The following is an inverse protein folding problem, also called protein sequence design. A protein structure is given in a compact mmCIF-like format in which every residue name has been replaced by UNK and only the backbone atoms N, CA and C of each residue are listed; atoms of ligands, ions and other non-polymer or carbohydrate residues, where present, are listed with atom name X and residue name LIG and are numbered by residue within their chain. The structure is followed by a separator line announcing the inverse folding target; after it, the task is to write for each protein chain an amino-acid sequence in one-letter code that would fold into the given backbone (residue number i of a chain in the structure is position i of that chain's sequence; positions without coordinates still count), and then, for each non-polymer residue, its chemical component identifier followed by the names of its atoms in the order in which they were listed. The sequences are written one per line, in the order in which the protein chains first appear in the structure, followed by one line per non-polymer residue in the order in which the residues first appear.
data_IF_956659729829
#
_entry.id   IF_956659729829
#
_cell.length_a   1.000
_cell.length_b   1.000
_cell.length_c   1.000
_cell.angle_alpha   90.00
_cell.angle_beta   90.00
_cell.angle_gamma   90.00
#
_symmetry.space_group_name_H-M   'P 1'
#
loop_
_entity.id
_entity.type
_entity.pdbx_description
1 polymer ?
#
# COMPACT_ATOMS: atom_id res chain seq x y z
N UNK A 1 62.73 -11.84 -34.64
CA UNK A 1 62.18 -10.93 -34.37
C UNK A 1 60.32 -11.40 -33.93
N UNK A 2 60.17 -11.84 -32.72
CA UNK A 2 58.73 -12.84 -32.17
C UNK A 2 57.93 -11.45 -31.96
N UNK A 3 56.66 -11.44 -32.88
CA UNK A 3 56.00 -10.45 -32.56
C UNK A 3 54.88 -11.19 -31.17
N UNK A 4 54.82 -10.39 -30.52
CA UNK A 4 53.91 -10.71 -29.48
C UNK A 4 52.28 -10.12 -29.24
N UNK A 5 51.53 -10.75 -29.82
CA UNK A 5 49.97 -10.21 -29.87
C UNK A 5 49.57 -10.08 -28.36
N UNK A 6 49.38 -8.99 -28.06
CA UNK A 6 48.28 -8.81 -26.79
C UNK A 6 47.22 -9.04 -27.12
N UNK A 7 46.31 -9.60 -26.50
CA UNK A 7 44.79 -9.75 -26.89
C UNK A 7 44.16 -9.25 -25.47
N UNK A 8 43.99 -8.21 -25.72
CA UNK A 8 43.00 -7.58 -24.23
C UNK A 8 41.90 -7.70 -24.26
N UNK A 9 41.27 -8.97 -23.76
CA UNK A 9 39.98 -9.01 -23.76
C UNK A 9 39.27 -8.03 -22.53
N UNK A 10 38.54 -7.14 -23.34
CA UNK A 10 37.28 -6.48 -22.41
C UNK A 10 36.11 -7.51 -21.90
N UNK A 11 36.58 -7.16 -20.07
CA UNK A 11 35.21 -7.57 -19.65
C UNK A 11 34.49 -7.06 -19.50
N UNK A 12 33.08 -7.06 -20.33
CA UNK A 12 31.63 -6.09 -20.03
C UNK A 12 31.43 -6.59 -18.70
N UNK A 13 31.06 -5.45 -17.76
CA UNK A 13 30.89 -5.82 -16.31
C UNK A 13 29.41 -5.51 -16.55
N UNK A 14 28.21 -6.18 -16.66
CA UNK A 14 26.75 -6.21 -16.39
C UNK A 14 26.43 -5.59 -15.38
N UNK A 15 26.24 -4.25 -15.53
CA UNK A 15 25.73 -3.51 -14.51
C UNK A 15 24.16 -4.20 -14.53
N UNK A 16 23.75 -5.12 -13.80
CA UNK A 16 22.23 -5.24 -13.27
C UNK A 16 22.09 -4.12 -12.35
N UNK A 17 21.08 -3.38 -12.85
CA UNK A 17 20.25 -2.44 -12.48
C UNK A 17 19.64 -3.18 -11.70
N UNK A 18 19.53 -3.07 -9.94
CA UNK A 18 18.50 -3.51 -9.44
C UNK A 18 17.37 -2.67 -9.51
N UNK A 19 16.22 -3.51 -9.93
CA UNK A 19 14.66 -2.46 -9.97
C UNK A 19 14.36 -1.87 -8.76
N UNK A 20 14.72 -0.08 -9.01
CA UNK A 20 14.16 0.42 -7.66
C UNK A 20 12.92 -0.28 -6.86
N UNK A 21 13.23 0.05 -5.62
CA UNK A 21 11.60 -0.65 -4.55
C UNK A 21 10.71 0.50 -4.28
N UNK A 22 9.26 0.44 -4.64
CA UNK A 22 8.57 1.62 -4.41
C UNK A 22 8.11 0.39 -2.61
N UNK A 23 7.78 1.19 -1.84
CA UNK A 23 7.44 0.90 -0.43
C UNK A 23 9.14 0.25 0.13
N UNK A 24 9.33 1.22 1.08
CA UNK A 24 11.33 1.55 1.40
C UNK A 24 11.48 0.18 1.70
N UNK A 25 12.55 -0.08 1.37
CA UNK A 25 13.32 -1.58 1.15
C UNK A 25 12.15 -2.76 0.99
N UNK A 26 11.71 -2.90 -0.20
CA UNK A 26 10.34 -3.85 -0.47
C UNK A 26 10.88 -3.97 -1.92
N UNK A 27 10.07 -4.65 -2.56
CA UNK A 27 10.77 -5.33 -4.22
C UNK A 27 9.58 -5.28 -5.10
N UNK A 28 9.57 -5.14 -6.09
CA UNK A 28 8.32 -5.41 -7.26
C UNK A 28 7.42 -6.05 -7.03
N UNK A 29 5.93 -6.05 -6.52
CA UNK A 29 5.16 -6.93 -6.44
C UNK A 29 4.69 -8.20 -7.64
N UNK A 30 5.20 -7.38 -8.79
CA UNK A 30 4.49 -7.63 -9.72
C UNK A 30 3.24 -8.30 -9.92
N UNK A 31 2.63 -10.08 -9.99
CA UNK A 31 1.03 -9.93 -10.32
C UNK A 31 0.93 -11.09 -8.88
N UNK A 32 1.47 -10.90 -7.13
CA UNK A 32 1.70 -11.51 -6.48
C UNK A 32 0.21 -11.18 -5.83
N UNK A 33 0.01 -9.97 -5.70
CA UNK A 33 -0.84 -9.20 -4.69
C UNK A 33 -2.04 -8.74 -5.80
N UNK A 34 -2.83 -9.52 -6.65
CA UNK A 34 -4.06 -8.70 -8.26
C UNK A 34 -4.98 -7.82 -7.63
N UNK A 35 -4.92 -8.08 -6.09
CA UNK A 35 -6.07 -7.33 -5.31
C UNK A 35 -5.79 -6.05 -4.89
N UNK A 36 -4.58 -5.73 -4.96
CA UNK A 36 -4.44 -4.77 -4.25
C UNK A 36 -4.10 -3.45 -5.40
N UNK A 37 -5.29 -2.30 -5.38
CA UNK A 37 -4.87 -1.56 -6.58
C UNK A 37 -4.48 0.09 -5.97
N UNK A 38 -4.51 1.14 -7.06
CA UNK A 38 -4.04 2.38 -6.71
C UNK A 38 -5.21 3.20 -7.11
N UNK A 39 -5.29 4.16 -6.16
CA UNK A 39 -6.39 5.31 -6.39
C UNK A 39 -5.28 6.50 -7.51
N UNK A 40 -6.01 6.55 -8.92
CA UNK A 40 -5.17 7.30 -10.29
C UNK A 40 -5.85 8.62 -10.17
N UNK A 41 -5.07 9.45 -10.32
CA UNK A 41 -5.06 11.26 -10.21
C UNK A 41 -6.15 11.31 -12.36
N UNK A 42 -6.81 12.11 -11.89
CA UNK A 42 -7.35 13.07 -12.95
C UNK A 42 -6.34 13.25 -13.90
N UNK A 43 -5.17 14.13 -13.14
CA UNK A 43 -4.53 14.67 -13.80
C UNK A 43 -2.73 13.95 -13.54
N UNK A 44 -1.78 13.91 -14.61
CA UNK A 44 -0.30 13.89 -14.14
C UNK A 44 0.44 14.54 -13.56
N UNK A 45 1.02 13.90 -12.42
CA UNK A 45 1.68 14.80 -11.10
C UNK A 45 3.09 15.34 -11.90
N UNK A 46 3.58 16.00 -11.68
CA UNK A 46 4.58 16.96 -12.02
C UNK A 46 6.21 16.09 -11.82
N UNK A 47 6.25 15.51 -11.36
CA UNK A 47 7.11 14.00 -11.40
C UNK A 47 6.64 12.84 -12.54
N UNK A 48 5.85 13.11 -13.23
CA UNK A 48 5.51 12.06 -14.56
C UNK A 48 4.57 10.91 -13.78
N UNK A 49 3.87 10.69 -12.12
CA UNK A 49 3.28 10.01 -12.00
C UNK A 49 1.83 9.84 -12.02
N UNK A 50 0.76 8.91 -11.50
CA UNK A 50 -0.57 8.64 -11.20
C UNK A 50 -1.24 8.86 -10.42
N UNK A 51 -0.87 7.92 -9.43
CA UNK A 51 -1.49 7.10 -8.17
C UNK A 51 -0.90 8.11 -7.22
N UNK A 52 -2.01 8.41 -6.41
CA UNK A 52 -1.66 9.24 -5.25
C UNK A 52 -2.20 8.65 -4.08
N UNK A 53 -3.11 7.36 -3.95
CA UNK A 53 -3.24 6.25 -2.79
C UNK A 53 -3.43 5.18 -3.11
N UNK A 54 -3.24 3.98 -2.17
CA UNK A 54 -3.25 2.28 -2.41
C UNK A 54 -4.83 1.71 -1.61
N UNK A 55 -5.03 0.82 -2.16
CA UNK A 55 -5.96 -0.07 -1.36
C UNK A 55 -6.33 -1.60 -1.94
N UNK A 56 -7.81 -1.78 -1.75
CA UNK A 56 -7.89 -3.43 -1.39
C UNK A 56 -9.38 -3.70 -1.79
N UNK A 57 -9.39 -4.40 -3.16
CA UNK A 57 -10.65 -5.33 -3.44
C UNK A 57 -11.15 -6.51 -2.46
N UNK A 58 -12.16 -5.78 -1.96
CA UNK A 58 -12.61 -6.63 -0.62
C UNK A 58 -14.06 -7.05 -0.96
N UNK A 59 -14.46 -6.96 -2.36
CA UNK A 59 -15.91 -7.48 -2.98
C UNK A 59 -15.63 -7.28 -4.30
N UNK A 60 -16.18 -8.32 -5.19
CA UNK A 60 -16.14 -7.63 -6.58
C UNK A 60 -16.26 -6.01 -7.20
N UNK A 61 -17.19 -5.96 -6.23
CA UNK A 61 -17.72 -4.22 -5.98
C UNK A 61 -17.34 -3.02 -5.28
N UNK A 62 -16.63 -3.22 -4.38
CA UNK A 62 -16.15 -2.43 -3.31
C UNK A 62 -14.21 -2.51 -2.59
N UNK A 63 -13.82 -1.66 -3.26
CA UNK A 63 -12.53 -1.52 -2.84
C UNK A 63 -12.57 -0.37 -1.87
N UNK A 64 -11.61 -1.22 -0.65
CA UNK A 64 -11.06 -0.32 0.63
C UNK A 64 -10.20 0.30 0.75
N UNK A 65 -9.87 1.70 1.18
CA UNK A 65 -9.02 2.57 1.18
C UNK A 65 -9.25 3.33 2.39
N UNK A 66 -8.00 4.65 2.57
CA UNK A 66 -8.11 5.33 3.74
C UNK A 66 -9.04 6.83 3.36
N UNK A 67 -9.78 7.24 4.44
CA UNK A 67 -10.43 8.34 4.66
C UNK A 67 -10.32 9.48 4.07
N UNK A 68 -8.83 9.85 4.26
CA UNK A 68 -8.21 11.10 4.18
C UNK A 68 -7.54 11.03 2.65
N UNK A 69 -8.06 9.28 1.48
CA UNK A 69 -7.67 9.79 0.17
C UNK A 69 -8.95 10.68 -0.96
N UNK A 70 -10.03 10.44 -0.18
CA UNK A 70 -10.80 11.55 -1.32
C UNK A 70 -12.17 11.75 -0.07
N UNK A 71 -12.87 12.60 -0.88
CA UNK A 71 -13.94 13.18 -0.28
C UNK A 71 -15.15 12.53 -0.70
N UNK A 72 -16.08 12.43 0.43
CA UNK A 72 -17.47 11.44 0.32
C UNK A 72 -18.19 12.26 -1.29
N UNK A 73 -18.27 11.06 -1.73
CA UNK A 73 -19.33 11.12 -3.37
C UNK A 73 -18.65 11.48 -4.55
N UNK A 74 -17.12 11.55 -4.08
CA UNK A 74 -16.19 11.82 -5.34
C UNK A 74 -16.15 10.92 -5.89
N UNK A 75 -16.53 11.01 -7.14
CA UNK A 75 -15.65 10.05 -8.70
C UNK A 75 -14.54 9.71 -8.71
N UNK A 76 -14.40 8.33 -8.02
CA UNK A 76 -12.90 8.17 -8.73
C UNK A 76 -12.07 7.33 -9.45
N UNK A 77 -11.05 6.68 -9.99
CA UNK A 77 -10.48 6.07 -10.79
C UNK A 77 -9.46 5.13 -9.94
N UNK A 78 -9.91 3.65 -10.37
CA UNK A 78 -9.12 2.48 -9.50
C UNK A 78 -8.21 1.69 -10.54
N UNK A 79 -6.87 1.79 -10.67
CA UNK A 79 -6.14 0.44 -11.30
C UNK A 79 -5.62 -0.47 -10.20
N UNK A 80 -5.28 -1.53 -11.29
CA UNK A 80 -5.22 -2.49 -10.74
C UNK A 80 -3.45 -3.30 -11.40
N UNK A 81 -3.61 -2.46 -12.18
CA UNK A 81 -2.35 -3.07 -12.53
C UNK A 81 -1.02 -3.16 -12.05
N UNK A 82 -0.32 -3.59 -11.63
CA UNK A 82 1.07 -3.71 -11.10
C UNK A 82 2.23 -2.82 -11.57
N UNK A 83 1.86 -2.16 -13.06
CA UNK A 83 2.95 -0.98 -12.99
C UNK A 83 2.24 -0.27 -13.89
N UNK A 84 1.46 0.98 -13.87
CA UNK A 84 0.57 1.49 -14.35
C UNK A 84 0.90 2.67 -15.34
N UNK A 85 0.44 2.56 -16.40
CA UNK A 85 1.15 3.76 -17.77
C UNK A 85 -0.49 4.20 -18.06
N UNK A 86 -0.63 5.87 -18.30
CA UNK A 86 -1.60 6.12 -18.81
C UNK A 86 -2.38 5.71 -19.66
N UNK A 87 -3.35 5.20 -19.90
CA UNK A 87 -4.25 5.03 -20.60
C UNK A 87 -4.72 3.19 -20.47
N UNK A 88 -3.93 2.75 -19.40
CA UNK A 88 -4.26 1.22 -18.77
C UNK A 88 -5.58 1.10 -18.09
N UNK A 89 -6.03 0.17 -17.87
CA UNK A 89 -6.84 -0.24 -17.45
C UNK A 89 -7.44 0.24 -16.25
N UNK A 90 -8.76 1.47 -16.08
CA UNK A 90 -8.91 1.83 -14.81
C UNK A 90 -10.78 1.33 -14.56
N UNK A 91 -11.04 1.38 -12.69
CA UNK A 91 -12.51 0.90 -12.79
C UNK A 91 -12.76 2.25 -12.07
N UNK A 92 -14.17 3.01 -12.80
CA UNK A 92 -14.46 4.11 -11.81
C UNK A 92 -15.74 3.39 -10.78
N UNK A 93 -15.64 4.59 -9.80
CA UNK A 93 -16.65 4.44 -8.77
C UNK A 93 -16.89 5.29 -8.10
N UNK A 94 -17.85 5.42 -6.82
CA UNK A 94 -17.95 6.63 -6.00
C UNK A 94 -17.25 6.46 -4.69
N UNK A 95 -16.53 7.43 -4.23
CA UNK A 95 -15.93 7.57 -2.74
C UNK A 95 -16.65 7.45 -1.30
N UNK A 96 -16.94 6.90 -0.64
CA UNK A 96 -17.56 7.05 0.72
C UNK A 96 -16.71 6.52 2.29
N UNK A 97 -16.56 7.90 2.85
CA UNK A 97 -15.71 7.47 3.91
C UNK A 97 -16.48 7.74 5.50
N UNK A 98 -16.03 7.41 6.15
CA UNK A 98 -16.32 6.81 7.38
C UNK A 98 -17.13 8.57 8.20
N UNK A 99 -18.07 8.93 8.45
CA UNK A 99 -18.63 9.99 8.36
C UNK A 99 -18.07 10.74 9.86
N UNK A 100 -17.33 9.68 11.06
CA UNK A 100 -17.09 10.10 11.73
C UNK A 100 -15.15 10.44 11.56
N UNK A 101 -14.90 10.33 10.47
CA UNK A 101 -13.21 10.44 10.37
C UNK A 101 -12.70 11.94 10.93
N UNK A 102 -11.77 11.68 11.33
CA UNK A 102 -11.14 13.18 11.99
C UNK A 102 -11.43 13.32 13.42
N UNK A 103 -13.06 13.24 13.96
CA UNK A 103 -13.93 13.56 14.61
C UNK A 103 -13.56 13.19 16.45
N UNK A 104 -12.81 12.36 16.17
CA UNK A 104 -11.93 11.25 17.55
C UNK A 104 -10.54 11.21 17.28
N UNK A 105 -9.73 11.76 18.19
CA UNK A 105 -7.90 11.30 18.08
C UNK A 105 -7.61 9.70 19.06
N UNK A 106 -8.81 8.96 19.26
CA UNK A 106 -8.24 7.75 19.70
C UNK A 106 -9.25 6.74 19.00
N UNK A 107 -9.96 6.76 17.78
CA UNK A 107 -10.57 6.14 16.98
C UNK A 107 -10.73 7.50 16.09
N UNK A 108 -9.42 6.99 14.64
CA UNK A 108 -9.38 8.18 13.77
C UNK A 108 -10.61 8.01 12.69
N UNK A 109 -11.34 6.66 12.51
CA UNK A 109 -12.13 6.65 11.35
C UNK A 109 -11.56 6.49 10.03
N UNK A 110 -10.22 6.48 10.14
CA UNK A 110 -9.71 6.99 8.79
C UNK A 110 -10.42 5.61 7.50
N UNK A 111 -10.75 5.41 7.70
CA UNK A 111 -11.07 4.52 6.45
C UNK A 111 -12.67 4.77 5.58
N UNK A 112 -12.50 4.32 3.91
CA UNK A 112 -13.24 4.54 3.40
C UNK A 112 -13.38 3.72 2.10
N UNK A 113 -14.38 3.37 1.55
CA UNK A 113 -14.67 2.36 0.14
C UNK A 113 -14.91 3.16 -0.83
N UNK A 114 -14.51 2.44 -1.94
CA UNK A 114 -14.85 2.85 -3.32
C UNK A 114 -15.97 1.94 -3.69
N UNK A 115 -17.10 2.62 -4.10
CA UNK A 115 -17.87 1.67 -5.04
C UNK A 115 -18.03 1.59 -6.32
N UNK A 116 -17.57 0.45 -6.60
CA UNK A 116 -17.37 0.63 -8.30
C UNK A 116 -18.94 0.49 -9.16
N UNK A 117 -18.97 0.94 -9.71
CA UNK A 117 -20.17 0.96 -11.15
C UNK A 117 -20.42 -0.47 -11.19
N UNK A 118 -18.94 -1.29 -11.78
CA UNK A 118 -19.31 -2.39 -12.45
C UNK A 118 -18.45 -3.27 -11.70
N UNK A 119 -18.42 -4.60 -11.57
CA UNK A 119 -17.96 -5.49 -10.45
C UNK A 119 -16.28 -5.93 -11.51
N UNK A 120 -15.54 -6.14 -10.63
CA UNK A 120 -14.19 -6.32 -11.14
C UNK A 120 -14.17 -7.38 -11.32
N UNK A 121 -13.64 -8.18 -12.78
CA UNK A 121 -13.50 -9.40 -12.70
C UNK A 121 -12.52 -10.47 -13.00
N UNK A 122 -11.86 -11.26 -12.56
CA UNK A 122 -10.97 -11.90 -12.68
C UNK A 122 -9.95 -11.53 -11.74
N UNK A 123 -10.42 -11.26 -10.77
CA UNK A 123 -9.47 -10.71 -9.82
C UNK A 123 -10.48 -11.40 -7.77
N UNK A 124 -9.64 -11.88 -6.83
CA UNK A 124 -9.90 -12.78 -6.37
C UNK A 124 -10.28 -11.09 -5.39
N UNK A 125 -11.28 -11.13 -4.42
CA UNK A 125 -11.11 -10.27 -3.33
C UNK A 125 -10.36 -10.66 -2.25
N UNK A 126 -9.50 -9.52 -1.46
CA UNK A 126 -9.49 -9.88 -0.56
C UNK A 126 -9.91 -10.16 0.71
N UNK A 127 -9.98 -10.85 2.23
CA UNK A 127 -11.14 -11.11 3.25
C UNK A 127 -10.51 -10.13 4.07
N UNK A 128 -11.47 -10.02 5.02
CA UNK A 128 -11.52 -8.56 5.88
C UNK A 128 -11.22 -10.19 7.27
N UNK A 129 -11.23 -9.46 8.70
CA UNK A 129 -10.54 -10.15 9.78
C UNK A 129 -12.16 -10.44 9.98
N UNK A 130 -12.05 -11.47 11.54
CA UNK A 130 -13.20 -11.48 12.60
C UNK A 130 -12.91 -10.74 13.51
N UNK A 131 -14.02 -10.06 13.93
CA UNK A 131 -14.02 -9.48 14.88
C UNK A 131 -13.05 -9.56 16.19
N UNK A 132 -12.55 -8.60 16.50
CA UNK A 132 -11.32 -8.58 17.48
C UNK A 132 -9.96 -9.87 17.43
N UNK A 133 -10.15 -9.94 16.23
CA UNK A 133 -9.23 -11.42 16.09
C UNK A 133 -7.14 -10.49 16.05
N UNK A 134 -7.47 -9.46 15.90
CA UNK A 134 -6.20 -8.45 16.45
C UNK A 134 -5.87 -8.12 17.62
N UNK A 135 -6.53 -8.78 18.59
CA UNK A 135 -6.72 -7.81 19.87
C UNK A 135 -5.67 -8.35 20.59
N UNK A 136 -4.68 -10.13 20.34
CA UNK A 136 -4.48 -10.97 21.48
C UNK A 136 -2.69 -11.69 19.98
N UNK A 137 -2.24 -10.50 19.55
CA UNK A 137 -1.64 -10.84 18.24
C UNK A 137 -0.07 -11.15 18.98
N UNK A 138 0.82 -12.08 18.59
CA UNK A 138 2.30 -12.23 18.89
C UNK A 138 2.82 -11.04 18.69
N UNK A 139 3.72 -10.75 19.00
CA UNK A 139 5.00 -9.76 18.53
C UNK A 139 6.09 -10.22 17.96
N UNK A 140 6.25 -11.18 17.88
CA UNK A 140 6.86 -11.65 16.61
C UNK A 140 5.61 -11.76 15.16
N UNK A 141 4.28 -11.53 14.99
CA UNK A 141 3.85 -11.02 14.42
C UNK A 141 4.01 -10.89 12.80
N UNK A 142 3.83 -11.46 11.69
CA UNK A 142 4.97 -10.28 10.37
C UNK A 142 3.61 -9.97 9.67
N UNK A 143 3.63 -8.30 8.86
CA UNK A 143 2.36 -8.22 8.07
C UNK A 143 3.20 -8.24 6.80
N UNK A 144 2.36 -8.31 5.94
CA UNK A 144 2.84 -7.70 4.19
C UNK A 144 2.27 -6.84 3.87
N UNK A 145 2.80 -5.60 3.78
CA UNK A 145 2.67 -4.60 3.13
C UNK A 145 2.46 -4.27 1.60
N UNK A 146 1.20 -4.01 1.04
CA UNK A 146 1.74 -3.77 -0.04
C UNK A 146 0.60 -2.58 -0.61
N UNK A 147 1.09 -1.79 -1.83
CA UNK A 147 0.95 -0.13 -2.28
C UNK A 147 1.80 0.27 -3.51
N UNK A 148 1.25 1.60 -3.93
CA UNK A 148 2.01 2.61 -4.96
C UNK A 148 2.85 3.86 -4.52
N UNK A 149 3.00 3.65 -3.17
CA UNK A 149 3.89 5.06 -2.65
C UNK A 149 5.19 4.93 -3.01
N UNK A 150 6.08 6.00 -2.46
CA UNK A 150 7.35 6.08 -3.02
C UNK A 150 8.07 4.90 -2.26
N UNK A 151 9.15 4.78 -3.26
CA UNK A 151 9.61 4.12 -3.27
C UNK A 151 11.19 4.07 -2.42
N UNK A 152 11.58 5.33 -2.62
CA UNK A 152 13.03 5.60 -2.62
C UNK A 152 12.70 7.46 -1.27
N UNK A 153 13.52 7.36 -0.46
CA UNK A 153 13.50 8.74 0.18
C UNK A 153 15.07 9.13 0.56
N UNK A 154 15.54 10.30 -0.34
CA UNK A 154 16.64 10.96 -0.31
C UNK A 154 16.64 11.92 0.12
N UNK A 155 17.77 12.48 0.90
CA UNK A 155 18.28 13.38 2.20
C UNK A 155 18.45 14.47 0.89
N UNK A 156 18.26 15.12 0.85
CA UNK A 156 18.53 16.52 0.10
C UNK A 156 18.77 17.82 0.87
N UNK A 157 20.09 18.93 0.01
CA UNK A 157 19.48 20.44 0.70
C UNK A 157 18.21 20.78 0.35
N UNK A 158 17.34 21.03 1.87
CA UNK A 158 16.51 21.57 1.80
C UNK A 158 15.07 20.75 2.24
N UNK A 159 16.03 18.94 2.33
CA UNK A 159 14.60 17.98 3.39
C UNK A 159 15.13 16.49 2.64
N UNK A 160 13.77 16.15 2.72
CA UNK A 160 13.57 14.62 2.03
C UNK A 160 12.81 15.03 0.63
N UNK A 161 13.11 14.04 -0.23
CA UNK A 161 12.48 13.58 -1.49
C UNK A 161 11.96 12.44 -1.21
N UNK A 162 11.07 11.93 -1.86
CA UNK A 162 10.21 11.17 -2.18
C UNK A 162 9.96 10.29 -3.52
N UNK A 163 10.70 9.68 -3.92
CA UNK A 163 10.70 9.04 -5.49
C UNK A 163 9.33 8.51 -5.64
N UNK A 164 8.97 8.12 -7.18
CA UNK A 164 7.47 7.56 -7.04
C UNK A 164 8.01 7.11 -8.08
N UNK A 165 7.13 5.94 -8.52
CA UNK A 165 7.01 5.13 -10.25
C UNK A 165 5.72 4.41 -10.84
N UNK A 166 4.42 4.02 -10.26
CA UNK A 166 3.18 3.84 -10.16
C UNK A 166 3.74 2.54 -10.51
N UNK A 167 4.42 2.08 -9.82
CA UNK A 167 4.65 0.27 -9.86
C UNK A 167 4.46 -0.23 -8.19
N UNK A 168 3.61 -1.17 -8.41
CA UNK A 168 2.91 -2.03 -7.14
C UNK A 168 4.21 -2.68 -6.58
N UNK A 169 4.42 -2.39 -5.19
CA UNK A 169 5.63 -3.17 -4.40
C UNK A 169 4.71 -3.48 -3.16
N UNK A 170 5.86 -4.49 -2.63
CA UNK A 170 5.72 -4.90 -1.45
C UNK A 170 7.05 -5.07 -0.55
N UNK A 171 6.69 -5.14 0.95
CA UNK A 171 7.40 -5.19 1.89
C UNK A 171 6.99 -6.23 3.27
N UNK A 172 7.92 -6.88 4.11
CA UNK A 172 7.28 -7.32 4.92
C UNK A 172 7.49 -6.77 6.41
N UNK A 173 6.59 -6.37 7.24
CA UNK A 173 7.29 -5.74 8.61
C UNK A 173 6.70 -6.35 9.90
N UNK A 174 6.82 -5.82 10.92
CA UNK A 174 6.68 -6.96 12.26
C UNK A 174 5.97 -5.89 13.01
N UNK A 175 4.94 -6.57 13.74
CA UNK A 175 4.39 -6.18 14.79
C UNK A 175 5.49 -5.07 15.84
N UNK A 176 4.37 -3.57 15.75
CA UNK A 176 5.55 -3.43 17.40
C UNK A 176 4.51 -3.06 18.05
N UNK A 177 3.59 -2.83 18.41
CA UNK A 177 2.58 -2.34 19.57
C UNK A 177 0.83 -2.59 18.72
N UNK A 178 0.21 -3.07 19.68
CA UNK A 178 -1.23 -2.59 19.46
C UNK A 178 -2.10 -1.90 20.31
N UNK A 179 -2.89 -0.87 19.49
CA UNK A 179 -4.01 -0.29 20.17
C UNK A 179 -5.22 0.00 20.19
N UNK A 180 -6.05 0.35 20.42
CA UNK A 180 -7.79 -0.27 20.64
C UNK A 180 -7.94 -0.26 18.87
N UNK A 181 -7.81 1.15 18.43
CA UNK A 181 -7.76 1.20 16.94
C UNK A 181 -6.82 1.15 15.76
N UNK A 182 -5.38 0.85 16.57
CA UNK A 182 -4.57 1.03 15.33
C UNK A 182 -3.41 0.18 15.27
N UNK A 183 -2.51 -0.60 14.65
CA UNK A 183 -1.57 -1.40 15.17
C UNK A 183 -0.40 -0.19 14.47
N UNK A 184 0.79 -0.58 15.08
CA UNK A 184 2.46 -0.31 14.97
C UNK A 184 3.12 -1.30 14.57
N UNK A 185 3.42 -1.25 13.22
CA UNK A 185 4.76 -2.29 12.43
C UNK A 185 5.72 -1.88 12.10
N UNK A 186 6.98 -2.45 12.52
CA UNK A 186 7.99 -1.89 12.14
C UNK A 186 8.45 -2.06 10.68
N UNK A 187 9.33 -0.77 10.42
CA UNK A 187 9.70 -0.73 9.10
C UNK A 187 11.25 -1.09 8.95
N UNK A 188 11.76 -0.81 10.02
CA UNK A 188 13.41 -0.83 10.56
C UNK A 188 14.03 -2.30 9.53
N UNK A 189 15.00 -1.36 8.57
CA UNK A 189 15.44 -2.24 7.58
C UNK A 189 16.99 -3.06 7.97
N UNK A 190 17.09 -2.40 9.25
CA UNK A 190 18.28 -3.39 10.36
C UNK A 190 18.40 -4.82 10.78
N UNK A 191 16.13 -4.47 11.03
CA UNK A 191 16.10 -6.08 11.27
C UNK A 191 15.47 -7.11 10.20
N UNK A 192 15.45 -6.10 8.74
CA UNK A 192 15.25 -7.22 7.87
C UNK A 192 13.55 -6.84 7.62
N UNK A 193 13.15 -5.61 7.68
CA UNK A 193 11.81 -5.02 7.58
C UNK A 193 11.85 -4.07 6.62
N UNK A 194 10.68 -4.02 5.95
CA UNK A 194 10.27 -2.30 4.71
C UNK A 194 8.98 -2.11 5.49
N UNK A 195 8.59 -1.15 4.57
CA UNK A 195 7.12 -0.75 4.55
C UNK A 195 6.48 0.53 3.74
N UNK A 196 5.57 0.81 4.67
CA UNK A 196 5.24 2.38 3.73
C UNK A 196 5.69 3.28 3.90
N UNK A 197 5.64 4.36 2.84
CA UNK A 197 5.19 5.32 2.81
C UNK A 197 4.28 6.45 2.08
N UNK A 198 4.75 7.71 1.98
CA UNK A 198 3.58 8.48 0.92
C UNK A 198 3.13 8.13 -0.02
N UNK A 199 1.62 7.66 -0.25
CA UNK A 199 1.41 7.19 -1.52
C UNK A 199 0.68 5.53 -1.36
N UNK A 200 1.23 4.93 -0.32
CA UNK A 200 0.65 3.55 0.38
C UNK A 200 -0.77 4.24 1.35
N UNK A 201 -0.89 5.09 1.89
CA UNK A 201 -2.17 5.50 2.12
C UNK A 201 -3.37 4.72 1.71
N UNK A 202 -3.92 4.18 2.74
CA UNK A 202 -5.11 3.31 2.43
C UNK A 202 -4.71 1.50 1.95
N UNK A 203 -3.38 1.48 1.72
CA UNK A 203 -2.90 0.08 1.07
C UNK A 203 -3.16 -0.68 2.18
N UNK A 204 -3.00 -2.55 1.93
CA UNK A 204 -3.47 -2.89 2.81
C UNK A 204 -2.33 -3.49 3.60
N UNK A 205 -2.38 -3.89 4.89
CA UNK A 205 -1.85 -5.08 6.05
C UNK A 205 -1.98 -6.04 6.02
N UNK A 206 -1.67 -6.84 4.93
CA UNK A 206 -2.10 -8.95 5.07
C UNK A 206 -1.43 -9.08 6.51
N UNK A 207 -2.31 -10.00 7.21
CA UNK A 207 -1.73 -10.59 8.33
C UNK A 207 -0.73 -11.67 7.75
N UNK A 208 0.06 -11.68 7.85
CA UNK A 208 1.12 -12.43 7.37
C UNK A 208 1.71 -12.93 5.70
N UNK A 209 1.42 -14.19 5.42
CA UNK A 209 1.29 -14.32 4.07
C UNK A 209 -0.03 -14.91 3.46
N UNK A 210 -1.06 -14.19 4.18
CA UNK A 210 -2.51 -14.71 3.73
C UNK A 210 -3.27 -13.94 3.26
N UNK A 211 -4.35 -13.85 2.93
CA UNK A 211 -5.13 -12.71 1.94
C UNK A 211 -6.08 -12.21 2.62
N UNK A 212 -5.59 -12.02 3.94
CA UNK A 212 -6.71 -11.41 4.77
C UNK A 212 -5.82 -10.05 5.16
N UNK A 213 -6.58 -8.99 5.15
CA UNK A 213 -6.01 -7.41 5.06
C UNK A 213 -6.62 -7.52 6.77
N UNK A 214 -5.47 -7.33 7.45
CA UNK A 214 -5.82 -6.78 8.73
C UNK A 214 -5.70 -5.79 9.21
N UNK A 215 -5.32 -4.61 8.36
CA UNK A 215 -5.58 -3.18 8.71
C UNK A 215 -5.17 -2.74 7.36
N UNK A 216 -5.53 -1.16 6.69
CA UNK A 216 -4.95 -0.45 6.13
C UNK A 216 -3.80 0.59 6.34
N UNK A 217 -3.17 1.05 5.72
CA UNK A 217 -2.05 2.38 6.30
C UNK A 217 -2.87 3.63 6.45
N UNK A 218 -2.42 4.32 7.15
CA UNK A 218 -3.41 5.85 7.36
C UNK A 218 -1.86 6.65 7.87
N UNK A 219 -1.01 6.32 8.50
CA UNK A 219 0.07 7.61 8.95
C UNK A 219 1.33 6.20 9.09
N UNK A 220 2.65 7.28 9.33
CA UNK A 220 3.76 6.78 9.64
C UNK A 220 4.86 7.74 9.94
N UNK A 221 5.87 7.61 10.50
CA UNK A 221 7.39 8.33 10.55
C UNK A 221 6.97 8.90 9.04
N UNK A 222 7.91 10.45 9.02
CA UNK A 222 7.85 11.42 8.09
C UNK A 222 9.13 10.88 7.07
N UNK A 223 9.76 10.15 7.43
CA UNK A 223 11.32 9.59 6.09
C UNK A 223 10.71 8.31 6.23
N UNK A 224 9.69 7.66 6.45
CA UNK A 224 9.24 6.35 5.92
C UNK A 224 9.83 5.52 6.28
N UNK A 225 10.78 5.07 7.93
CA UNK A 225 11.76 3.84 7.50
C UNK A 225 11.84 3.08 9.43
N UNK A 226 11.39 3.84 10.24
CA UNK A 226 10.95 3.14 11.66
C UNK A 226 9.33 2.62 11.94
N UNK A 227 8.35 2.95 11.38
CA UNK A 227 7.02 2.90 12.19
C UNK A 227 6.12 3.37 10.57
N UNK A 228 5.21 2.25 10.38
CA UNK A 228 3.51 2.71 9.45
C UNK A 228 3.00 2.07 10.58
N UNK A 229 1.77 2.94 10.71
CA UNK A 229 0.67 3.03 11.62
C UNK A 229 -0.26 2.58 10.71
N UNK A 230 -1.10 1.59 11.38
CA UNK A 230 -2.27 1.09 10.42
C UNK A 230 -3.94 0.96 11.16
N UNK A 231 -4.81 1.14 10.16
CA UNK A 231 -6.06 1.19 10.98
C UNK A 231 -6.62 -0.01 11.26
N UNK A 232 -7.10 -0.69 12.54
CA UNK A 232 -7.78 -1.93 12.43
C UNK A 232 -8.73 -2.28 11.86
N UNK A 233 -9.08 -3.29 11.13
CA UNK A 233 -10.42 -3.89 10.71
C UNK A 233 -11.29 -4.47 11.27
N UNK A 234 -10.68 -5.12 12.49
CA UNK A 234 -11.53 -6.20 13.33
C UNK A 234 -12.22 -5.20 14.46
N UNK A 235 -12.15 -4.06 14.42
CA UNK A 235 -12.75 -3.26 16.05
C UNK A 235 -14.22 -2.72 15.54
N UNK A 236 -15.08 -3.00 16.35
CA UNK A 236 -16.23 -2.25 16.53
C UNK A 236 -16.49 -1.57 15.66
N UNK A 237 -15.79 -0.37 15.24
CA UNK A 237 -16.03 0.89 14.74
C UNK A 237 -16.16 0.76 13.23
N UNK A 238 -14.45 -0.05 13.38
CA UNK A 238 -14.35 -0.09 11.20
C UNK A 238 -15.54 -1.04 10.70
N UNK A 239 -15.77 -2.25 11.44
CA UNK A 239 -16.55 -3.17 11.10
C UNK A 239 -17.95 -2.59 11.23
N UNK A 240 -18.83 -1.86 12.01
CA UNK A 240 -19.88 -0.84 11.97
C UNK A 240 -19.45 -0.27 10.62
N UNK A 241 -18.97 0.43 9.95
CA UNK A 241 -18.78 0.88 8.38
C UNK A 241 -18.93 0.23 7.82
N UNK A 242 -17.82 -0.86 7.13
CA UNK A 242 -17.41 -1.87 6.52
C UNK A 242 -18.75 -2.85 6.49
N UNK A 243 -19.78 -2.79 7.16
CA UNK A 243 -20.95 -3.49 7.66
C UNK A 243 -21.97 -2.82 6.26
N UNK A 244 -22.09 -1.70 6.24
CA UNK A 244 -22.93 -1.24 5.06
C UNK A 244 -22.33 -1.54 3.53
N UNK A 245 -21.32 -1.80 3.53
CA UNK A 245 -20.77 -2.09 2.04
C UNK A 245 -20.72 -3.81 1.41
N UNK A 246 -20.33 -4.47 2.66
CA UNK A 246 -19.79 -5.66 2.42
C UNK A 246 -20.74 -6.90 3.56
N UNK A 247 -20.57 -8.03 3.26
CA UNK A 247 -20.91 -8.89 4.49
C UNK A 247 -19.43 -9.16 5.05
N UNK A 248 -19.58 -9.41 6.39
CA UNK A 248 -18.58 -9.25 7.23
C UNK A 248 -18.45 -10.71 7.85
N UNK A 249 -17.16 -11.51 8.31
CA UNK A 249 -17.03 -12.56 8.53
C UNK A 249 -17.35 -12.28 10.18
#
# INVERSE_FOLDING_TARGET
MRRLVIAATLLAALISAAPAAAITNGTADGNRHPNVGGLVSPTQYSDGTWIYCSGTLISPTVFLTAAHCGEEGERVAVTFDADYEAGDKVYYGTFHSDPLYGQDQSDPHDIAVVVFDKAVKGITPAKLPTAGSLSNLSGSQTFTSVGYGAYEVTNQPGGHQYLYNDVRMVATGTLNSINPSWLRISMNASTGNGGTCYGDSGGPNFLGTTNIVAAITITGDAVCRSTNVVYRLDTESARAFLSQYVTLP
#
